data_IF_969857935573
#
_entry.id   IF_969857935573
#
_cell.length_a   1.000
_cell.length_b   1.000
_cell.length_c   1.000
_cell.angle_alpha   90.00
_cell.angle_beta   90.00
_cell.angle_gamma   90.00
#
_symmetry.space_group_name_H-M   'P 1'
#
loop_
_entity.id
_entity.type
_entity.pdbx_description
1 polymer ?
#
# COMPACT_ATOMS: atom_id res chain seq x y z
N UNK A 1 44.59 12.47 -11.66
CA UNK A 1 43.30 12.49 -10.76
C UNK A 1 42.06 13.64 -11.09
N UNK A 2 41.46 12.03 -11.03
CA UNK A 2 39.68 11.94 -11.27
C UNK A 2 39.25 11.99 -10.18
N UNK A 3 38.70 13.05 -10.03
CA UNK A 3 37.56 12.63 -8.35
C UNK A 3 36.06 12.05 -9.14
N UNK A 4 36.53 10.30 -8.13
CA UNK A 4 35.67 9.36 -8.38
C UNK A 4 34.45 10.06 -8.56
N UNK A 5 33.27 9.90 -9.56
CA UNK A 5 32.01 8.63 -9.03
C UNK A 5 30.92 9.35 -8.05
N UNK A 6 30.41 10.72 -8.39
CA UNK A 6 28.90 10.57 -7.90
C UNK A 6 28.27 9.94 -8.86
N UNK A 7 28.04 8.56 -8.74
CA UNK A 7 27.15 7.46 -9.63
C UNK A 7 25.92 7.47 -8.31
N UNK A 8 24.90 7.69 -7.44
CA UNK A 8 23.59 7.13 -7.21
C UNK A 8 23.60 6.16 -7.71
N UNK A 9 23.79 4.81 -7.41
CA UNK A 9 22.71 3.77 -8.24
C UNK A 9 21.60 3.27 -7.51
N UNK A 10 20.26 3.60 -7.67
CA UNK A 10 19.07 2.99 -7.01
C UNK A 10 18.96 1.77 -7.35
N UNK A 11 19.59 1.24 -8.69
CA UNK A 11 19.38 -0.51 -8.46
C UNK A 11 19.36 -1.32 -7.57
N UNK A 12 20.28 -0.75 -6.13
CA UNK A 12 20.07 -1.20 -4.81
C UNK A 12 19.45 -1.68 -3.94
N UNK A 13 18.00 -0.50 -4.39
CA UNK A 13 17.10 -0.43 -2.68
C UNK A 13 15.37 -1.45 -3.42
N UNK A 14 15.78 -2.73 -4.13
CA UNK A 14 15.00 -3.39 -4.47
C UNK A 14 14.03 -3.22 -5.78
N UNK A 15 13.83 -3.91 -6.27
CA UNK A 15 13.45 -3.82 -7.89
C UNK A 15 12.01 -3.61 -7.47
N UNK A 16 11.47 -2.88 -8.33
CA UNK A 16 10.52 -2.30 -8.44
C UNK A 16 8.92 -3.82 -8.63
N UNK A 17 9.18 -4.20 -8.91
CA UNK A 17 8.51 -5.77 -8.62
C UNK A 17 8.16 -5.85 -7.12
N UNK A 18 9.14 -6.38 -6.73
CA UNK A 18 9.34 -6.64 -5.11
C UNK A 18 8.91 -5.66 -4.01
N UNK A 19 8.70 -4.18 -4.13
CA UNK A 19 8.21 -3.27 -3.71
C UNK A 19 6.46 -3.82 -3.65
N UNK A 20 6.44 -4.10 -5.19
CA UNK A 20 4.49 -4.61 -5.71
C UNK A 20 4.45 -5.76 -4.62
N UNK A 21 5.03 -6.97 -4.51
CA UNK A 21 4.89 -7.48 -4.35
C UNK A 21 4.52 -8.09 -2.57
N UNK A 22 5.89 -7.11 -2.40
CA UNK A 22 5.61 -6.83 -0.29
C UNK A 22 4.35 -5.97 -0.22
N UNK A 23 3.67 -5.14 -1.39
CA UNK A 23 2.60 -4.48 -0.93
C UNK A 23 1.50 -4.85 -1.18
N UNK A 24 0.90 -5.74 -2.06
CA UNK A 24 0.25 -7.26 -2.47
C UNK A 24 0.22 -7.77 -0.55
N UNK A 25 1.12 -8.38 -0.84
CA UNK A 25 0.92 -9.28 0.54
C UNK A 25 0.90 -8.57 1.72
N UNK A 26 0.99 -7.52 1.91
CA UNK A 26 0.56 -6.66 3.13
C UNK A 26 -0.77 -6.60 3.02
N UNK A 27 -0.94 -6.21 1.96
CA UNK A 27 -3.06 -6.00 2.02
C UNK A 27 -3.81 -7.42 1.98
N UNK A 28 -3.11 -8.35 1.39
CA UNK A 28 -3.60 -10.00 1.57
C UNK A 28 -3.85 -9.74 3.40
N UNK A 29 -2.87 -9.35 4.16
CA UNK A 29 -2.82 -9.93 5.15
C UNK A 29 -3.55 -8.93 6.19
N UNK A 30 -3.87 -7.77 5.56
CA UNK A 30 -4.43 -7.60 6.37
C UNK A 30 -6.09 -7.00 6.17
N UNK A 31 -6.54 -7.40 5.12
CA UNK A 31 -8.00 -8.32 5.32
C UNK A 31 -8.43 -9.08 5.62
N UNK A 32 -7.29 -10.33 5.23
CA UNK A 32 -7.52 -12.13 5.79
C UNK A 32 -7.84 -12.04 7.25
N UNK A 33 -7.45 -10.62 7.92
CA UNK A 33 -7.54 -10.42 9.43
C UNK A 33 -8.96 -10.08 9.82
N UNK A 34 -9.89 -9.80 8.57
CA UNK A 34 -10.93 -9.97 8.56
C UNK A 34 -11.89 -10.75 7.85
N UNK A 35 -11.03 -11.62 7.29
CA UNK A 35 -11.92 -12.37 6.72
C UNK A 35 -12.69 -12.22 5.63
N UNK A 36 -11.71 -11.49 4.98
CA UNK A 36 -12.02 -11.02 3.47
C UNK A 36 -10.70 -11.59 3.04
N UNK A 37 -11.08 -12.42 1.68
CA UNK A 37 -10.32 -13.11 0.76
C UNK A 37 -9.66 -11.77 -0.44
N UNK A 38 -8.14 -11.47 -0.94
CA UNK A 38 -7.64 -11.24 -1.53
C UNK A 38 -6.66 -11.96 -2.09
N UNK A 39 -6.47 -11.88 -3.86
CA UNK A 39 -5.95 -12.85 -4.51
C UNK A 39 -4.77 -12.46 -4.87
N UNK A 40 -3.51 -12.66 -5.02
CA UNK A 40 -2.11 -12.20 -5.63
C UNK A 40 -3.09 -12.06 -7.22
N UNK A 41 -2.44 -11.00 -8.05
CA UNK A 41 -2.55 -10.91 -9.67
C UNK A 41 -2.00 -11.53 -10.36
N UNK A 42 -2.87 -12.26 -11.75
CA UNK A 42 -1.42 -13.71 -12.48
C UNK A 42 -0.45 -12.79 -13.24
N UNK A 43 -0.81 -11.69 -13.87
CA UNK A 43 -0.02 -10.52 -14.12
C UNK A 43 0.55 -9.32 -13.12
N UNK A 44 2.04 -9.22 -13.49
CA UNK A 44 2.53 -7.91 -12.46
C UNK A 44 1.73 -6.28 -13.61
N UNK A 45 1.58 -6.92 -14.76
CA UNK A 45 0.80 -5.37 -15.58
C UNK A 45 -0.48 -4.92 -14.91
N UNK A 46 -1.46 -6.12 -14.65
CA UNK A 46 -2.44 -5.84 -13.82
C UNK A 46 -2.60 -6.03 -12.62
N UNK A 47 -1.46 -5.45 -12.09
CA UNK A 47 -1.51 -5.45 -10.25
C UNK A 47 -2.99 -4.48 -9.81
N UNK A 48 -2.54 -3.29 -9.98
CA UNK A 48 -3.25 -1.97 -9.51
C UNK A 48 -4.94 -2.32 -9.86
N UNK A 49 -5.07 -2.47 -11.05
CA UNK A 49 -6.84 -2.51 -11.76
C UNK A 49 -7.71 -3.81 -11.04
N UNK A 50 -6.24 -4.83 -10.71
CA UNK A 50 -6.71 -6.54 -9.88
C UNK A 50 -7.24 -5.90 -8.20
N UNK A 51 -5.98 -5.49 -7.95
CA UNK A 51 -6.11 -5.33 -6.26
C UNK A 51 -7.41 -4.18 -6.05
N UNK A 52 -7.15 -3.26 -6.89
CA UNK A 52 -8.71 -1.56 -6.69
C UNK A 52 -9.73 -2.34 -6.76
N UNK A 53 -9.91 -3.50 -7.73
CA UNK A 53 -11.32 -3.99 -8.35
C UNK A 53 -11.92 -4.79 -7.04
N UNK A 54 -11.05 -5.53 -6.44
CA UNK A 54 -11.15 -6.18 -5.20
C UNK A 54 -11.46 -5.73 -4.25
N UNK A 55 -10.81 -4.86 -3.66
CA UNK A 55 -10.83 -4.03 -2.52
C UNK A 55 -11.86 -3.02 -2.43
N UNK A 56 -12.10 -2.98 -3.91
CA UNK A 56 -13.26 -1.87 -3.80
C UNK A 56 -14.71 -2.84 -3.78
N UNK A 57 -14.86 -3.94 -4.37
CA UNK A 57 -15.96 -4.92 -3.68
C UNK A 57 -16.10 -4.97 -2.44
N UNK A 58 -14.91 -5.50 -1.76
CA UNK A 58 -15.05 -5.74 -0.32
C UNK A 58 -15.78 -4.42 0.65
N UNK A 59 -14.81 -3.54 0.51
CA UNK A 59 -15.21 -1.69 1.28
C UNK A 59 -16.47 -1.61 0.82
N UNK A 60 -16.77 -1.52 -0.32
CA UNK A 60 -18.05 -1.51 -0.64
C UNK A 60 -19.41 -2.19 -0.14
N UNK A 61 -19.09 -3.43 0.29
CA UNK A 61 -19.78 -4.67 0.73
C UNK A 61 -19.76 -4.42 2.03
N UNK A 62 -18.68 -3.66 3.32
CA UNK A 62 -18.82 -3.54 4.31
C UNK A 62 -19.29 -2.21 4.69
N UNK A 63 -19.02 -1.04 3.67
CA UNK A 63 -19.95 0.78 3.40
C UNK A 63 -21.82 0.38 4.07
N UNK A 64 -21.86 -0.93 3.34
CA UNK A 64 -23.38 -1.18 3.21
C UNK A 64 -23.88 -1.85 4.53
N UNK A 65 -23.07 -2.66 4.92
CA UNK A 65 -23.79 -4.13 5.69
C UNK A 65 -22.70 -4.08 6.99
N UNK A 66 -21.55 -3.73 7.28
CA UNK A 66 -20.87 -4.02 8.70
C UNK A 66 -19.95 -2.45 8.62
N UNK A 67 -20.26 -1.22 8.33
CA UNK A 67 -19.18 -0.39 8.65
C UNK A 67 -18.68 -0.09 10.30
N UNK A 68 -18.75 -1.22 11.30
CA UNK A 68 -18.09 -1.62 12.56
C UNK A 68 -16.83 -1.86 12.02
N UNK A 69 -16.30 -3.38 11.26
CA UNK A 69 -15.98 -3.77 10.65
C UNK A 69 -15.02 -3.05 9.56
N UNK A 70 -15.57 -2.11 9.10
CA UNK A 70 -14.88 -1.44 8.13
C UNK A 70 -14.04 -0.29 9.15
N UNK A 71 -14.43 0.19 9.63
CA UNK A 71 -13.69 1.46 10.90
C UNK A 71 -12.79 0.89 11.61
N UNK A 72 -12.62 -0.54 12.14
CA UNK A 72 -11.60 -1.83 12.32
C UNK A 72 -10.59 -1.76 11.42
N UNK A 73 -10.80 -2.41 10.55
CA UNK A 73 -10.17 -2.44 8.94
C UNK A 73 -9.06 -0.94 8.74
N UNK A 74 -9.63 0.00 8.27
CA UNK A 74 -8.67 1.41 8.49
C UNK A 74 -8.20 1.58 9.78
N UNK A 75 -8.33 1.09 11.03
CA UNK A 75 -7.61 1.95 12.17
C UNK A 75 -6.37 0.81 11.79
N UNK A 76 -6.49 -0.88 11.41
CA UNK A 76 -5.20 -1.28 11.47
C UNK A 76 -4.17 -1.34 10.08
N UNK A 77 -4.78 -0.75 8.78
CA UNK A 77 -3.98 0.15 8.09
C UNK A 77 -3.64 1.25 8.13
N UNK A 78 -4.26 1.90 9.29
CA UNK A 78 -3.52 3.55 9.72
C UNK A 78 -3.99 4.44 8.79
N UNK A 79 -5.38 4.65 8.65
CA UNK A 79 -5.74 5.78 7.68
C UNK A 79 -6.85 6.00 8.27
N UNK A 80 -6.35 7.84 9.06
CA UNK A 80 -7.70 8.24 9.89
C UNK A 80 -8.88 9.18 8.99
N UNK A 81 -9.73 8.93 9.49
CA UNK A 81 -11.27 9.14 9.20
C UNK A 81 -10.90 10.75 8.47
N UNK A 82 -10.16 11.86 8.77
CA UNK A 82 -10.08 12.94 8.74
C UNK A 82 -9.49 13.02 6.84
N UNK A 83 -8.45 11.87 6.79
CA UNK A 83 -7.87 11.95 5.91
C UNK A 83 -9.18 11.01 4.43
N UNK A 84 -9.88 10.81 4.85
CA UNK A 84 -11.29 10.00 3.93
C UNK A 84 -11.95 10.98 3.52
N UNK A 85 -12.16 12.07 4.42
CA UNK A 85 -13.22 13.30 4.25
C UNK A 85 -12.39 13.94 3.24
N UNK A 86 -10.84 14.81 3.91
CA UNK A 86 -10.56 15.47 2.62
C UNK A 86 -10.32 15.19 1.11
N UNK A 87 -9.71 13.79 0.95
CA UNK A 87 -9.30 13.31 -0.24
C UNK A 87 -10.53 12.93 -1.14
N UNK A 88 -11.90 12.50 0.01
CA UNK A 88 -13.07 12.89 -1.25
C UNK A 88 -13.87 14.49 -0.99
N UNK A 89 -13.34 14.83 -0.67
CA UNK A 89 -13.98 16.63 -0.70
C UNK A 89 -12.74 17.19 -2.06
N UNK A 90 -11.74 16.57 -2.08
CA UNK A 90 -11.05 16.80 -3.89
C UNK A 90 -11.38 15.98 -4.87
N UNK A 91 -11.98 15.10 -3.93
CA UNK A 91 -12.06 13.95 -5.63
C UNK A 91 -13.96 13.86 -5.43
N UNK A 92 -14.70 14.66 -5.57
CA UNK A 92 -16.12 14.30 -5.45
C UNK A 92 -16.92 13.22 -6.52
N UNK A 93 -15.73 13.31 -7.71
CA UNK A 93 -16.35 12.57 -8.66
C UNK A 93 -15.73 11.18 -8.33
N UNK A 94 -15.50 10.68 -7.56
CA UNK A 94 -15.43 9.44 -6.77
C UNK A 94 -16.61 8.80 -5.64
N UNK A 95 -16.70 7.73 -5.53
CA UNK A 95 -17.51 7.12 -4.60
C UNK A 95 -16.40 6.99 -3.44
N UNK A 96 -17.18 6.78 -2.42
CA UNK A 96 -16.40 6.71 -1.18
C UNK A 96 -15.74 5.30 -1.09
N UNK A 97 -16.17 4.55 -1.53
CA UNK A 97 -15.70 2.92 -1.99
C UNK A 97 -14.13 3.04 -2.67
N UNK A 98 -14.48 3.79 -3.97
CA UNK A 98 -13.44 4.30 -4.59
C UNK A 98 -12.01 4.91 -3.59
N UNK A 99 -12.18 6.12 -3.04
CA UNK A 99 -11.53 7.03 -2.25
C UNK A 99 -10.80 6.12 -1.08
N UNK A 100 -11.46 5.37 -0.45
CA UNK A 100 -11.04 4.36 0.66
C UNK A 100 -10.29 3.24 -0.09
N UNK A 101 -10.47 3.06 -1.29
CA UNK A 101 -9.71 1.58 -1.88
C UNK A 101 -8.24 2.58 -1.89
N UNK A 102 -8.29 3.52 -3.05
CA UNK A 102 -6.63 4.41 -3.65
C UNK A 102 -6.38 4.64 -1.98
N UNK A 103 -6.85 4.87 -1.05
CA UNK A 103 -6.04 5.31 -0.09
C UNK A 103 -5.52 4.15 0.74
N UNK A 104 -6.06 2.63 0.49
CA UNK A 104 -5.36 1.63 1.20
C UNK A 104 -4.32 1.20 0.69
N UNK A 105 -4.71 1.26 -0.68
CA UNK A 105 -3.24 0.62 -1.37
C UNK A 105 -1.95 1.77 -1.06
N UNK A 106 -2.41 3.07 -1.32
CA UNK A 106 -1.12 4.04 -1.31
C UNK A 106 -0.60 4.05 -0.07
N UNK A 107 -1.82 3.76 0.97
CA UNK A 107 -0.93 3.64 2.77
C UNK A 107 -0.18 2.10 2.68
N UNK A 108 -0.40 1.27 2.23
CA UNK A 108 0.37 0.19 2.10
C UNK A 108 1.43 0.10 1.33
N UNK A 109 1.61 0.78 0.07
CA UNK A 109 2.79 0.84 -0.63
C UNK A 109 3.76 2.15 -0.18
N UNK A 110 3.41 2.67 0.57
CA UNK A 110 3.91 4.07 1.41
C UNK A 110 4.54 2.88 2.46
N UNK A 111 4.15 2.19 3.56
CA UNK A 111 4.77 1.31 4.88
C UNK A 111 5.60 0.58 4.34
N UNK A 112 5.26 -0.36 2.70
CA UNK A 112 6.49 -0.91 2.19
C UNK A 112 7.81 -0.26 2.13
N UNK A 113 7.53 0.85 1.10
CA UNK A 113 8.66 1.39 0.66
C UNK A 113 9.73 2.55 2.04
N UNK A 114 8.84 2.98 2.96
CA UNK A 114 9.47 3.30 4.20
C UNK A 114 10.36 2.14 5.02
N UNK A 115 9.58 0.88 5.33
CA UNK A 115 10.48 -0.16 5.56
C UNK A 115 11.72 -1.05 4.88
N UNK A 116 11.12 -1.01 3.86
CA UNK A 116 12.73 -1.13 2.86
C UNK A 116 13.49 0.30 2.83
N UNK A 117 13.16 1.37 2.92
CA UNK A 117 14.48 2.59 2.97
C UNK A 117 15.38 2.22 4.41
N UNK A 118 14.42 2.34 5.34
CA UNK A 118 15.18 2.19 6.69
C UNK A 118 15.90 0.96 7.10
N UNK A 119 15.37 -0.81 6.29
CA UNK A 119 16.35 -2.03 6.29
C UNK A 119 17.60 -1.44 5.47
N UNK A 120 17.65 -0.58 4.44
CA UNK A 120 18.78 -0.73 3.49
C UNK A 120 19.94 0.33 4.48
N UNK A 121 19.35 1.54 5.10
CA UNK A 121 20.13 2.57 6.08
C UNK A 121 20.88 1.76 6.95
N UNK A 122 20.08 0.57 8.06
CA UNK A 122 20.64 0.24 9.04
C UNK A 122 22.20 -0.63 8.37
N UNK A 123 21.69 -1.44 7.19
CA UNK A 123 22.53 -2.44 7.00
C UNK A 123 23.53 -1.68 6.79
N UNK A 124 23.85 -0.13 5.84
CA UNK A 124 24.66 0.34 5.44
C UNK A 124 25.50 1.42 6.99
N UNK A 125 24.68 1.33 8.19
CA UNK A 125 25.93 1.56 9.39
C UNK A 125 25.97 0.31 9.73
N UNK A 126 25.67 -1.12 9.27
CA UNK A 126 27.08 -1.96 10.20
C UNK A 126 27.83 -2.34 9.46
N UNK A 127 27.57 -2.40 8.12
CA UNK A 127 29.49 -2.58 6.98
C UNK A 127 30.35 -1.57 7.07
N UNK A 128 29.99 -0.47 7.81
CA UNK A 128 30.57 0.53 8.01
C UNK A 128 31.77 0.97 9.05
N UNK A 129 32.24 -0.35 10.10
CA UNK A 129 32.70 -0.07 11.38
C UNK A 129 33.40 -1.30 11.16
#
# INVERSE_FOLDING_TARGET
>A
MDLTTGSFNIEEFKSQEEVIRQTVNQIIKDFAMFGMDVEFPPDMKMVYPHLFSQLEMHISGLLTRNVQKLSALLYQIDIPEIQIIKSWEEHPEFTHSQVITELVIYRELKKVVFRNYYKHYKLKDEDGE
#
